data_IF_706478315688
#
_entry.id   IF_706478315688
#
_cell.length_a   1.000
_cell.length_b   1.000
_cell.length_c   1.000
_cell.angle_alpha   90.00
_cell.angle_beta   90.00
_cell.angle_gamma   90.00
#
_symmetry.space_group_name_H-M   'P 1'
#
loop_
_entity.id
_entity.type
_entity.pdbx_description
1 polymer ?
#
# COMPACT_ATOMS: atom_id res chain seq x y z
N UNK A 1 -14.20 23.45 2.65
CA UNK A 1 -13.24 22.70 1.54
C UNK A 1 -13.23 21.25 2.27
N UNK A 2 -13.74 20.38 1.98
CA UNK A 2 -13.49 19.15 2.67
C UNK A 2 -13.24 17.94 1.62
N UNK A 3 -12.05 17.98 1.07
CA UNK A 3 -11.10 17.37 0.25
C UNK A 3 -11.51 15.95 0.22
N UNK A 4 -11.69 15.66 2.04
CA UNK A 4 -11.78 13.92 2.28
C UNK A 4 -12.32 13.03 2.21
N UNK A 5 -13.37 13.14 1.09
CA UNK A 5 -14.52 12.37 0.94
C UNK A 5 -13.49 11.48 -0.71
N UNK A 6 -12.39 11.83 -0.96
CA UNK A 6 -12.33 10.68 -1.94
C UNK A 6 -10.81 9.42 -1.24
N UNK A 7 -10.54 9.81 -0.41
CA UNK A 7 -9.84 8.66 0.38
C UNK A 7 -10.27 7.28 0.12
N UNK A 8 -9.39 6.85 -1.05
CA UNK A 8 -9.89 5.00 -1.35
C UNK A 8 -9.25 4.14 -0.77
N UNK A 9 -8.36 4.57 0.89
CA UNK A 9 -7.47 3.57 1.39
C UNK A 9 -8.08 3.48 3.26
N UNK A 10 -7.97 2.38 3.28
CA UNK A 10 -8.84 2.05 4.99
C UNK A 10 -7.29 1.26 5.14
N UNK A 11 -6.99 1.31 6.50
CA UNK A 11 -5.66 0.98 6.44
C UNK A 11 -5.79 0.11 8.01
N UNK A 12 -5.38 -1.21 8.22
CA UNK A 12 -5.32 -2.11 9.04
C UNK A 12 -4.69 -1.30 10.32
N UNK A 13 -3.71 -0.67 10.10
CA UNK A 13 -2.76 -0.18 10.88
C UNK A 13 -2.21 0.87 11.14
N UNK A 14 -2.50 1.50 12.49
CA UNK A 14 -2.58 3.11 12.44
C UNK A 14 -1.55 4.22 12.38
N UNK A 15 -0.16 3.02 12.29
CA UNK A 15 0.90 3.57 12.28
C UNK A 15 1.08 4.43 10.82
N UNK A 16 0.55 3.30 9.69
CA UNK A 16 0.49 3.58 8.23
C UNK A 16 -0.55 4.82 8.04
N UNK A 17 -1.52 4.66 8.39
CA UNK A 17 -2.35 6.04 8.59
C UNK A 17 -1.59 7.09 8.47
N UNK A 18 -1.12 7.26 9.66
CA UNK A 18 -0.08 8.45 10.41
C UNK A 18 0.84 8.84 9.35
N UNK A 19 1.60 7.91 8.80
CA UNK A 19 2.36 8.24 8.15
C UNK A 19 1.93 9.11 6.43
N UNK A 20 0.67 8.16 6.30
CA UNK A 20 0.15 8.55 4.94
C UNK A 20 -0.40 9.78 4.84
N UNK A 21 -1.37 10.62 6.04
CA UNK A 21 -1.90 11.85 6.57
C UNK A 21 -0.80 12.50 6.77
N UNK A 22 0.24 12.93 7.94
CA UNK A 22 0.81 13.78 9.17
C UNK A 22 2.34 13.79 8.67
N UNK A 23 2.82 12.64 7.55
CA UNK A 23 4.04 12.33 7.11
C UNK A 23 4.94 11.35 8.46
N UNK A 24 4.23 11.26 9.80
CA UNK A 24 4.50 10.97 10.68
C UNK A 24 5.22 9.26 10.84
N UNK A 25 6.33 9.82 11.21
CA UNK A 25 7.48 8.72 11.19
C UNK A 25 7.45 7.53 12.44
N UNK A 26 7.59 6.01 11.65
CA UNK A 26 7.36 5.12 12.53
C UNK A 26 8.61 4.31 12.87
N UNK A 27 8.62 3.48 14.08
CA UNK A 27 9.86 2.63 14.06
C UNK A 27 9.56 1.42 12.98
N UNK A 28 8.52 1.04 12.62
CA UNK A 28 8.37 0.13 11.61
C UNK A 28 7.91 0.85 10.15
N UNK A 29 8.67 1.81 9.97
CA UNK A 29 8.79 2.00 8.52
C UNK A 29 10.27 3.13 8.81
N UNK A 30 10.90 1.99 8.08
CA UNK A 30 12.47 2.36 8.07
C UNK A 30 12.51 3.61 7.38
N UNK A 31 13.71 4.46 7.53
CA UNK A 31 13.47 6.00 6.70
C UNK A 31 13.90 5.61 5.31
N UNK A 32 14.91 4.53 4.75
CA UNK A 32 15.03 4.16 3.37
C UNK A 32 13.67 4.20 2.53
N UNK A 33 12.75 3.87 3.05
CA UNK A 33 11.42 3.55 2.22
C UNK A 33 10.65 4.99 2.69
N UNK A 34 10.51 5.26 3.29
CA UNK A 34 9.55 6.71 3.34
C UNK A 34 9.09 7.21 2.34
N UNK A 35 10.37 7.66 1.40
CA UNK A 35 9.68 8.40 0.08
C UNK A 35 9.05 7.05 -1.02
N UNK A 36 9.69 6.19 -1.45
CA UNK A 36 9.16 5.29 -2.04
C UNK A 36 7.75 4.52 -1.53
N UNK A 37 7.25 4.71 -0.11
CA UNK A 37 6.41 3.95 0.63
C UNK A 37 5.15 4.96 0.13
N UNK A 38 5.48 6.39 0.53
CA UNK A 38 4.53 7.86 0.12
C UNK A 38 3.78 8.01 -1.22
N UNK A 39 4.78 7.23 -2.50
CA UNK A 39 4.23 7.55 -3.65
C UNK A 39 2.99 5.90 -3.71
N UNK A 40 3.80 5.37 -3.24
CA UNK A 40 2.84 4.14 -3.74
C UNK A 40 1.53 4.13 -2.64
N UNK A 41 1.43 4.72 -1.81
CA UNK A 41 0.45 5.02 -0.97
C UNK A 41 -0.52 5.80 -1.70
N UNK A 42 0.22 7.27 -2.17
CA UNK A 42 -0.11 8.16 -3.22
C UNK A 42 -1.50 7.18 -4.85
N UNK A 43 -0.29 6.69 -4.74
CA UNK A 43 -0.63 5.55 -6.15
C UNK A 43 -1.88 4.45 -6.26
N UNK A 44 -1.96 3.76 -4.96
CA UNK A 44 -3.01 3.13 -4.39
C UNK A 44 -4.13 3.77 -4.12
N UNK A 45 -3.95 5.02 -3.61
CA UNK A 45 -5.33 6.28 -3.78
C UNK A 45 -5.95 6.70 -4.87
N UNK A 46 -4.76 6.49 -5.81
CA UNK A 46 -5.71 7.34 -6.85
C UNK A 46 -6.10 5.85 -8.22
N UNK A 47 -6.17 4.78 -7.40
CA UNK A 47 -6.39 3.71 -8.49
C UNK A 47 -7.79 3.75 -8.91
N UNK A 48 -8.29 3.27 -9.88
CA UNK A 48 -9.71 3.03 -10.15
C UNK A 48 -10.08 1.68 -10.45
N UNK A 49 -9.12 1.15 -10.90
CA UNK A 49 -9.08 -0.58 -11.67
C UNK A 49 -7.87 -1.43 -11.13
N UNK A 50 -7.90 -2.28 -11.18
CA UNK A 50 -6.42 -3.00 -10.63
C UNK A 50 -6.13 -3.56 -11.65
N UNK A 51 -6.08 -2.63 -12.34
CA UNK A 51 -4.87 -2.71 -13.65
C UNK A 51 -4.18 -1.23 -13.53
N UNK A 52 -4.37 -0.37 -12.97
CA UNK A 52 -3.86 0.36 -12.26
C UNK A 52 -2.38 0.02 -11.45
N UNK A 53 -2.80 -0.80 -10.66
CA UNK A 53 -1.81 -1.80 -9.63
C UNK A 53 -0.52 -1.97 -10.68
N UNK A 54 -0.91 -2.44 -11.83
CA UNK A 54 0.41 -3.30 -12.54
C UNK A 54 1.18 -2.08 -13.24
N UNK A 55 0.98 -0.36 -12.85
CA UNK A 55 1.87 0.54 -13.25
C UNK A 55 2.43 1.21 -12.15
N UNK A 56 3.82 1.76 -12.21
CA UNK A 56 4.87 0.85 -12.84
C UNK A 56 4.92 -0.33 -12.78
N UNK A 57 5.83 -0.92 -13.57
CA UNK A 57 6.41 -2.62 -14.12
C UNK A 57 7.25 -2.77 -12.52
N UNK A 58 7.83 -1.81 -11.60
CA UNK A 58 8.14 -2.12 -10.77
C UNK A 58 7.32 -2.49 -9.36
N UNK A 59 6.33 -2.84 -9.59
CA UNK A 59 4.83 -2.91 -8.54
C UNK A 59 4.98 -4.33 -7.99
N UNK A 60 5.65 -4.83 -9.16
CA UNK A 60 5.37 -6.41 -9.15
C UNK A 60 3.99 -7.59 -8.26
N UNK A 61 2.90 -6.19 -8.68
CA UNK A 61 1.34 -6.41 -8.71
C UNK A 61 1.32 -8.02 -8.37
N UNK A 62 0.84 -8.45 -7.77
CA UNK A 62 0.74 -9.84 -7.60
C UNK A 62 -0.97 -10.29 -6.58
N UNK A 63 -1.96 -10.93 -6.80
CA UNK A 63 -2.95 -11.63 -6.23
C UNK A 63 -2.00 -12.51 -5.26
N UNK A 64 -2.57 -12.79 -3.96
CA UNK A 64 -1.66 -13.27 -2.68
C UNK A 64 -2.17 -14.89 -3.56
N UNK A 65 -1.55 -15.90 -2.84
CA UNK A 65 -1.90 -17.90 -3.16
C UNK A 65 -2.59 -18.00 -1.71
N UNK A 66 -3.25 -18.68 -1.98
CA UNK A 66 -4.05 -19.67 -0.80
C UNK A 66 -3.31 -19.68 0.51
N UNK A 67 -3.66 -19.20 1.28
CA UNK A 67 -5.10 -19.29 1.53
C UNK A 67 -5.43 -17.64 1.77
N UNK A 68 -4.66 -16.55 0.92
CA UNK A 68 -4.90 -15.15 0.86
C UNK A 68 -5.30 -14.94 -0.51
N UNK A 69 -6.24 -15.49 -1.20
CA UNK A 69 -6.35 -15.46 -2.72
C UNK A 69 -7.34 -13.88 -2.65
N UNK A 70 -8.03 -13.52 -1.81
CA UNK A 70 -8.47 -12.25 -2.09
C UNK A 70 -6.87 -11.05 -1.61
N UNK A 71 -6.05 -11.06 -0.72
CA UNK A 71 -5.11 -10.11 -0.77
C UNK A 71 -4.20 -10.21 -2.34
N UNK A 72 -4.08 -8.62 -2.45
CA UNK A 72 -3.47 -8.23 -3.26
C UNK A 72 -1.86 -7.50 -2.70
N UNK A 73 -0.84 -7.38 -3.39
CA UNK A 73 0.30 -6.87 -2.90
C UNK A 73 0.81 -6.17 -3.91
N UNK A 74 1.70 -5.03 -3.53
CA UNK A 74 2.84 -3.96 -4.42
C UNK A 74 3.85 -4.05 -3.46
N UNK A 75 4.99 -4.25 -4.14
CA UNK A 75 5.97 -3.71 -3.93
C UNK A 75 6.64 -2.45 -3.44
N UNK A 76 7.32 -2.58 -2.17
CA UNK A 76 7.76 -1.03 -2.14
C UNK A 76 9.34 -1.26 -2.49
N UNK A 77 9.86 -1.89 -1.76
CA UNK A 77 11.49 -2.45 -2.56
C UNK A 77 11.31 -4.00 -2.02
N UNK A 78 13.25 -4.18 -2.15
CA UNK A 78 13.19 -5.82 -1.72
C UNK A 78 13.10 -6.55 -0.84
N UNK A 79 12.51 -5.68 0.44
CA UNK A 79 12.37 -5.83 2.07
C UNK A 79 10.96 -5.44 1.96
N UNK A 80 10.17 -5.12 1.74
CA UNK A 80 8.95 -4.39 1.69
C UNK A 80 8.00 -4.80 1.10
N UNK A 81 6.52 -4.83 1.37
CA UNK A 81 5.78 -4.67 -0.17
C UNK A 81 4.27 -4.69 1.44
N UNK A 82 3.30 -4.00 0.55
CA UNK A 82 1.95 -3.12 1.03
C UNK A 82 0.91 -4.74 0.47
N UNK A 83 0.14 -5.12 1.37
CA UNK A 83 -0.88 -6.13 1.16
C UNK A 83 -1.99 -5.58 1.70
N UNK A 84 -3.19 -5.55 0.46
CA UNK A 84 -4.89 -5.15 0.65
C UNK A 84 -5.72 -6.11 0.58
N UNK A 85 -7.13 -5.99 0.13
CA UNK A 85 -8.04 -6.40 -0.05
C UNK A 85 -8.17 -5.18 -1.08
N UNK A 86 -8.59 -5.96 -2.62
CA UNK A 86 -9.96 -4.54 -3.17
C UNK A 86 -11.37 -4.92 -3.65
N UNK A 87 -12.00 -3.61 -3.43
CA UNK A 87 -13.45 -3.90 -3.32
C UNK A 87 -13.92 -2.34 -3.81
N UNK A 88 -13.69 -1.91 -4.65
CA UNK A 88 -13.50 -0.55 -5.34
C UNK A 88 -12.68 0.55 -4.18
N UNK A 89 -12.10 -0.18 -3.21
CA UNK A 89 -11.39 0.79 -2.41
C UNK A 89 -10.03 -0.04 -2.03
N UNK A 90 -9.35 0.33 -1.50
CA UNK A 90 -7.91 -0.38 -0.92
C UNK A 90 -8.32 -1.13 0.52
N UNK A 91 -8.84 -2.26 0.70
CA UNK A 91 -8.84 -2.27 1.89
C UNK A 91 -7.89 -3.32 2.70
N UNK A 92 -8.39 -3.15 4.59
CA UNK A 92 -7.28 -3.73 5.15
C UNK A 92 -5.34 -3.28 5.38
N UNK A 93 -5.26 -1.95 4.45
CA UNK A 93 -4.01 -2.33 4.31
C UNK A 93 -3.08 -2.10 5.03
N UNK A 94 -1.83 -3.12 5.14
CA UNK A 94 -0.59 -2.83 5.69
C UNK A 94 0.89 -3.07 5.02
N UNK A 95 2.06 -3.07 5.76
CA UNK A 95 3.25 -2.49 5.66
C UNK A 95 3.44 -3.96 5.97
N UNK A 96 4.55 -5.07 4.70
CA UNK A 96 4.81 -6.12 5.22
C UNK A 96 6.34 -6.24 4.75
N UNK A 97 6.79 -6.92 6.04
CA UNK A 97 8.45 -6.91 5.95
C UNK A 97 8.17 -8.04 4.60
N UNK A 98 8.59 -8.38 4.02
CA UNK A 98 9.07 -9.48 2.80
C UNK A 98 10.60 -9.05 1.70
N UNK A 99 11.39 -10.43 2.01
CA UNK A 99 12.55 -10.56 1.12
C UNK A 99 12.09 -11.13 -0.03
N UNK A 100 12.73 -10.74 -1.13
CA UNK A 100 12.30 -11.69 -2.37
C UNK A 100 13.57 -12.87 -1.90
N UNK A 101 13.00 -13.95 -1.64
CA UNK A 101 14.01 -14.82 -1.79
C UNK A 101 13.83 -15.48 -3.03
#
# INVERSE_FOLDING_TARGET
MNEDNDCRLIFRDEYLRLFYVYGKLHRLIPSIICTVLARKLDMLNAAKTLQDFKSPPGNRFKQLKPPLEEFYSIRVNGQYRLIFKWKDTVEGLYLDPHKDV
#
